data_IF_419035604168
#
_entry.id   IF_419035604168
#
_cell.length_a   1.000
_cell.length_b   1.000
_cell.length_c   1.000
_cell.angle_alpha   90.00
_cell.angle_beta   90.00
_cell.angle_gamma   90.00
#
_symmetry.space_group_name_H-M   'P 1'
#
loop_
_entity.id
_entity.type
_entity.pdbx_description
1 polymer ?
#
# COMPACT_ATOMS: atom_id res chain seq x y z
N UNK A 1 -33.54 -26.20 -4.83
CA UNK A 1 -32.94 -25.18 -4.53
C UNK A 1 -31.92 -25.24 -3.70
N UNK A 2 -30.56 -25.77 -4.30
CA UNK A 2 -29.43 -25.22 -2.97
C UNK A 2 -28.11 -25.17 -4.54
N UNK A 3 -28.02 -23.41 -4.62
CA UNK A 3 -26.96 -23.10 -5.25
C UNK A 3 -26.16 -21.62 -4.82
N UNK A 4 -27.03 -20.95 -3.95
CA UNK A 4 -26.92 -20.07 -2.51
C UNK A 4 -25.31 -20.19 -2.02
N UNK A 5 -25.34 -21.12 -1.33
CA UNK A 5 -24.23 -21.66 -0.31
C UNK A 5 -23.04 -21.54 -0.77
N UNK A 6 -22.58 -22.19 -2.47
CA UNK A 6 -21.43 -22.05 -3.00
C UNK A 6 -20.74 -20.39 -3.29
N UNK A 7 -21.49 -20.10 -3.66
CA UNK A 7 -21.20 -18.54 -3.71
C UNK A 7 -21.09 -17.77 -2.88
N UNK A 8 -21.52 -17.71 -1.74
CA UNK A 8 -21.73 -16.95 -0.35
C UNK A 8 -20.37 -17.00 -0.20
N UNK A 9 -20.02 -18.51 0.35
CA UNK A 9 -18.67 -19.35 0.53
C UNK A 9 -17.70 -18.84 -0.40
N UNK A 10 -17.81 -18.24 -1.31
CA UNK A 10 -16.71 -18.12 -2.53
C UNK A 10 -16.55 -16.50 -2.06
N UNK A 11 -17.10 -15.68 -2.19
CA UNK A 11 -17.46 -14.26 -1.64
C UNK A 11 -16.92 -14.05 -0.48
N UNK A 12 -17.13 -14.85 0.70
CA UNK A 12 -16.24 -14.62 1.75
C UNK A 12 -14.85 -14.83 1.72
N UNK A 13 -14.37 -16.12 1.16
CA UNK A 13 -13.15 -16.36 1.02
C UNK A 13 -12.24 -15.40 0.01
N UNK A 14 -13.18 -14.43 -0.86
CA UNK A 14 -12.81 -13.26 -1.83
C UNK A 14 -12.39 -12.08 -0.77
N UNK A 15 -13.28 -11.74 -0.29
CA UNK A 15 -13.15 -10.47 0.88
C UNK A 15 -12.06 -10.70 1.98
N UNK A 16 -11.95 -12.13 2.34
CA UNK A 16 -11.04 -12.51 3.45
C UNK A 16 -9.26 -12.14 2.71
N UNK A 17 -9.45 -12.59 2.02
CA UNK A 17 -8.02 -12.36 1.42
C UNK A 17 -7.80 -10.63 0.76
N UNK A 18 -8.86 -10.90 0.01
CA UNK A 18 -8.86 -8.67 0.17
C UNK A 18 -8.59 -8.25 1.51
N UNK A 19 -9.00 -8.50 2.63
CA UNK A 19 -8.60 -8.13 3.92
C UNK A 19 -7.30 -8.26 4.57
N UNK A 20 -6.60 -9.50 3.86
CA UNK A 20 -5.20 -9.85 4.52
C UNK A 20 -4.41 -8.90 3.04
N UNK A 21 -5.03 -8.98 2.13
CA UNK A 21 -4.12 -8.26 0.66
C UNK A 21 -3.91 -6.69 1.17
N UNK A 22 -4.97 -6.13 1.64
CA UNK A 22 -4.87 -4.38 2.34
C UNK A 22 -4.20 -4.41 3.57
N UNK A 23 -4.01 -5.50 4.06
CA UNK A 23 -3.05 -5.44 5.71
C UNK A 23 -1.90 -5.94 5.13
N UNK A 24 -1.41 -6.29 4.33
CA UNK A 24 0.22 -6.52 4.02
C UNK A 24 0.33 -5.61 3.25
N UNK A 25 -0.32 -4.82 2.58
CA UNK A 25 0.10 -3.57 1.51
C UNK A 25 0.43 -2.37 2.62
N UNK A 26 -0.67 -2.21 3.56
CA UNK A 26 -0.36 -0.85 4.65
C UNK A 26 1.07 -1.63 5.30
N UNK A 27 1.28 -2.72 5.63
CA UNK A 27 2.92 -2.70 6.44
C UNK A 27 3.74 -2.54 5.20
N UNK A 28 3.47 -2.59 4.43
CA UNK A 28 4.60 -2.38 3.43
C UNK A 28 5.03 -0.80 3.33
N UNK A 29 3.80 0.06 3.27
CA UNK A 29 3.61 0.91 3.20
C UNK A 29 4.45 1.69 4.60
N UNK A 30 4.64 0.75 5.79
CA UNK A 30 5.15 1.59 6.89
C UNK A 30 6.47 1.05 6.47
N UNK A 31 6.79 0.22 6.26
CA UNK A 31 8.56 -0.06 5.38
C UNK A 31 9.11 1.28 4.76
N UNK A 32 8.34 1.08 3.40
CA UNK A 32 8.84 2.59 2.45
C UNK A 32 8.98 3.88 3.43
N UNK A 33 8.05 4.32 3.88
CA UNK A 33 8.48 5.02 5.37
C UNK A 33 9.45 5.26 6.06
N UNK A 34 9.65 4.27 6.08
CA UNK A 34 11.33 4.11 7.34
C UNK A 34 12.53 4.32 6.19
N UNK A 35 12.36 3.67 5.55
CA UNK A 35 13.50 3.34 3.95
C UNK A 35 13.70 5.13 3.80
N UNK A 36 12.29 5.83 3.30
CA UNK A 36 11.99 7.24 2.87
C UNK A 36 13.00 7.99 3.93
N UNK A 37 12.85 7.94 5.42
CA UNK A 37 13.06 8.53 6.78
C UNK A 37 14.55 8.44 6.65
N UNK A 38 14.95 6.81 6.69
CA UNK A 38 16.34 6.76 6.75
C UNK A 38 17.03 7.34 5.65
N UNK A 39 17.08 7.22 4.43
CA UNK A 39 17.31 7.31 3.01
C UNK A 39 17.84 9.59 3.15
N UNK A 40 16.66 10.33 3.73
CA UNK A 40 16.26 11.62 4.04
C UNK A 40 17.39 12.24 4.92
N UNK A 41 17.38 11.23 5.90
CA UNK A 41 18.75 11.12 7.13
C UNK A 41 19.65 10.67 6.85
N UNK A 42 20.10 9.95 5.90
CA UNK A 42 21.56 9.21 5.31
C UNK A 42 22.04 11.16 4.07
N UNK A 43 21.39 11.78 3.71
CA UNK A 43 21.11 12.71 2.42
C UNK A 43 21.19 13.72 3.15
N UNK A 44 20.84 14.05 4.72
CA UNK A 44 20.44 15.41 5.20
C UNK A 44 19.31 16.60 4.65
N UNK A 45 18.82 15.68 3.77
CA UNK A 45 17.83 16.73 2.42
C UNK A 45 16.32 15.83 3.00
N UNK A 46 15.51 16.70 3.14
CA UNK A 46 13.95 16.63 3.35
C UNK A 46 13.27 17.08 2.57
N UNK A 47 13.65 18.08 1.97
CA UNK A 47 12.80 18.87 1.16
C UNK A 47 12.79 18.22 -0.54
N UNK A 48 11.53 18.29 -0.71
CA UNK A 48 11.27 17.08 -1.97
C UNK A 48 11.18 18.37 -3.21
N UNK A 49 11.52 19.29 -2.91
CA UNK A 49 12.13 20.79 -3.88
C UNK A 49 13.82 20.66 -3.88
N UNK A 50 14.32 20.08 -2.87
CA UNK A 50 15.76 20.51 -2.80
C UNK A 50 16.31 19.92 -4.07
N UNK A 51 17.04 20.77 -4.85
CA UNK A 51 17.59 20.35 -6.05
C UNK A 51 18.29 18.61 -6.40
N UNK A 52 18.94 18.38 -4.85
CA UNK A 52 19.44 17.47 -4.75
C UNK A 52 18.89 16.52 -3.73
N UNK A 53 17.56 16.57 -3.70
CA UNK A 53 16.99 15.31 -3.04
C UNK A 53 17.14 13.92 -3.68
N UNK A 54 17.29 13.24 -2.95
CA UNK A 54 17.58 12.02 -3.06
C UNK A 54 16.61 11.20 -4.33
N UNK A 55 16.82 10.84 -5.39
CA UNK A 55 16.27 10.23 -6.04
C UNK A 55 15.94 8.52 -5.76
N UNK A 56 16.55 8.14 -4.48
CA UNK A 56 15.71 6.72 -3.75
C UNK A 56 14.23 7.25 -3.38
N UNK A 57 14.80 8.41 -1.96
CA UNK A 57 13.60 8.86 -1.54
C UNK A 57 12.35 8.96 -2.14
N UNK A 58 12.34 10.02 -3.66
CA UNK A 58 11.54 10.66 -4.33
C UNK A 58 10.89 9.04 -5.30
N UNK A 59 11.84 7.95 -5.47
CA UNK A 59 10.94 6.71 -5.82
C UNK A 59 9.92 5.64 -4.92
N UNK A 60 10.69 6.22 -4.03
CA UNK A 60 9.83 5.22 -2.27
C UNK A 60 8.24 5.70 -2.53
N UNK A 61 8.46 7.07 -2.01
CA UNK A 61 7.35 7.79 -1.73
C UNK A 61 6.44 7.73 -3.56
N UNK A 62 7.07 7.93 -4.33
CA UNK A 62 5.77 7.33 -5.71
C UNK A 62 5.38 6.02 -5.35
N UNK A 63 6.10 5.16 -4.85
CA UNK A 63 5.97 3.70 -4.83
C UNK A 63 4.71 3.51 -3.68
N UNK A 64 4.49 4.19 -2.52
CA UNK A 64 3.86 4.23 -1.42
C UNK A 64 2.75 4.78 -2.03
N UNK A 65 2.47 5.96 -2.97
CA UNK A 65 1.36 6.94 -3.23
C UNK A 65 0.54 5.63 -4.16
N UNK A 66 1.65 5.25 -5.23
CA UNK A 66 1.00 3.69 -5.62
C UNK A 66 0.05 2.94 -4.31
N UNK A 67 0.67 2.45 -3.54
CA UNK A 67 0.09 1.29 -2.83
C UNK A 67 -1.05 2.04 -2.26
N UNK A 68 -1.20 3.33 -1.58
CA UNK A 68 -2.28 3.81 -1.36
C UNK A 68 -3.43 3.87 -2.36
N UNK A 69 -3.15 4.12 -3.33
CA UNK A 69 -4.29 4.12 -4.42
C UNK A 69 -4.92 2.95 -4.47
N UNK A 70 -3.68 1.47 -4.40
CA UNK A 70 -4.20 0.28 -4.82
C UNK A 70 -5.43 -0.15 -3.83
N UNK A 71 -4.76 -0.15 -2.57
CA UNK A 71 -5.84 0.24 -1.25
C UNK A 71 -6.98 0.80 -1.15
N UNK A 72 -6.95 2.00 -1.97
CA UNK A 72 -8.26 2.83 -1.45
C UNK A 72 -9.28 1.49 -2.52
N UNK A 73 -8.71 1.58 -3.72
CA UNK A 73 -9.50 0.32 -4.68
C UNK A 73 -10.00 -0.83 -4.05
N UNK A 74 -9.10 -1.47 -3.26
CA UNK A 74 -9.43 -2.92 -2.72
C UNK A 74 -10.66 -2.31 -1.46
N UNK A 75 -10.25 -1.80 -0.61
CA UNK A 75 -11.39 -1.21 0.13
C UNK A 75 -13.14 -1.04 0.02
N UNK A 76 -12.90 -0.08 -1.46
CA UNK A 76 -14.12 -0.16 -2.00
C UNK A 76 -14.77 -0.79 -2.87
N UNK A 77 -13.77 -2.23 -3.11
CA UNK A 77 -14.66 -3.71 -3.46
C UNK A 77 -14.93 -4.20 -1.81
N UNK A 78 -14.80 -3.86 -0.98
CA UNK A 78 -15.27 -4.22 0.61
C UNK A 78 -16.46 -4.30 0.73
N UNK A 79 -16.46 -2.63 0.54
CA UNK A 79 -17.42 -1.90 0.82
C UNK A 79 -18.98 -2.46 0.37
#
# INVERSE_FOLDING_TARGET
MQTSSLFETRTDKTALKMKVLVADLQRRIELLETDIAHEEARTRVQDLAHPTYSILARNLRSRRDNLLATIAILKRQLD
#
